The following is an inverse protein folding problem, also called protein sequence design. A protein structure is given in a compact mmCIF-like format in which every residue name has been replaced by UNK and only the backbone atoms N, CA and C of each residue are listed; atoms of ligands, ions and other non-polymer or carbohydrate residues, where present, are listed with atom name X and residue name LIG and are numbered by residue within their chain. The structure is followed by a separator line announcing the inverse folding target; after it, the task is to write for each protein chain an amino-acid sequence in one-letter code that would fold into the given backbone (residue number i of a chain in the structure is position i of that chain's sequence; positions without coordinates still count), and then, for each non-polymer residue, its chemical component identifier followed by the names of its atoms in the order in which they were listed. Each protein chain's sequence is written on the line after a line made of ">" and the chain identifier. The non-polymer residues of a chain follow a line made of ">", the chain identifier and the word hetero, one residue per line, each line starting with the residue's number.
data_IF_039416147499
#
_entry.id   IF_039416147499
#
_cell.length_a   1.000
_cell.length_b   1.000
_cell.length_c   1.000
_cell.angle_alpha   90.00
_cell.angle_beta   90.00
_cell.angle_gamma   90.00
#
_symmetry.space_group_name_H-M   'P 1'
#
loop_
_entity.id
_entity.type
_entity.pdbx_description
1 polymer ?
#
# COMPACT_ATOMS: atom_id res chain seq x y z
N UNK A 1 -6.00 1.18 23.80
CA UNK A 1 -7.38 1.74 23.29
C UNK A 1 -7.26 1.46 22.13
N UNK A 2 -8.35 1.19 21.44
CA UNK A 2 -8.72 0.94 20.02
C UNK A 2 -8.47 1.89 19.63
N UNK A 3 -7.85 2.38 18.29
CA UNK A 3 -7.72 3.45 17.41
C UNK A 3 -8.64 3.73 16.44
N UNK A 4 -9.17 2.46 15.80
CA UNK A 4 -10.19 2.65 14.64
C UNK A 4 -10.32 2.26 13.46
N UNK A 5 -8.64 1.41 13.29
CA UNK A 5 -8.14 0.84 12.16
C UNK A 5 -9.30 -0.01 11.59
N UNK A 6 -9.58 -0.75 12.11
CA UNK A 6 -10.85 -1.89 11.51
C UNK A 6 -12.11 -1.06 10.36
N UNK A 7 -11.99 -0.07 11.25
CA UNK A 7 -13.38 1.24 10.95
C UNK A 7 -12.85 1.66 9.37
N UNK A 8 -11.43 1.62 9.31
CA UNK A 8 -11.25 2.50 8.31
C UNK A 8 -11.09 1.26 7.33
N UNK A 9 -10.30 0.06 7.44
CA UNK A 9 -10.25 -1.10 6.50
C UNK A 9 -11.31 -1.66 6.21
N UNK A 10 -12.35 -1.75 6.76
CA UNK A 10 -13.57 -2.17 6.71
C UNK A 10 -14.06 -1.35 5.16
N UNK A 11 -14.08 -0.46 5.42
CA UNK A 11 -14.32 0.55 4.00
C UNK A 11 -13.50 0.82 2.45
N UNK A 12 -12.56 0.07 3.20
CA UNK A 12 -11.11 -0.13 1.63
C UNK A 12 -11.97 -1.50 1.02
N UNK A 13 -12.97 -1.74 0.39
CA UNK A 13 -13.43 -3.34 -0.06
C UNK A 13 -12.82 -3.42 -1.39
N UNK A 14 -12.33 -4.46 -0.98
CA UNK A 14 -11.74 -4.57 -2.79
C UNK A 14 -12.15 -6.70 -3.07
N UNK A 15 -12.60 -6.60 -4.17
CA UNK A 15 -12.86 -7.78 -4.77
C UNK A 15 -11.96 -9.13 -4.55
N UNK A 16 -10.72 -8.64 -4.02
CA UNK A 16 -9.41 -9.61 -3.54
C UNK A 16 -8.94 -9.67 -2.46
N UNK A 17 -9.83 -8.73 -1.43
CA UNK A 17 -9.67 -9.65 0.26
C UNK A 17 -9.60 -10.73 0.27
N UNK A 18 -10.14 -11.48 -0.67
CA UNK A 18 -10.29 -12.85 -0.52
C UNK A 18 -8.91 -13.63 -1.36
N UNK A 19 -7.68 -13.97 -0.58
CA UNK A 19 -7.40 -15.36 -0.78
C UNK A 19 -5.90 -14.91 -2.02
N UNK A 20 -5.96 -14.33 -2.41
CA UNK A 20 -5.19 -14.44 -3.48
C UNK A 20 -3.49 -14.26 -3.59
N UNK A 21 -3.59 -13.10 -2.84
CA UNK A 21 -2.04 -12.69 -2.61
C UNK A 21 -1.44 -13.31 -1.56
N UNK A 22 -1.57 -14.01 -0.02
CA UNK A 22 -1.10 -14.57 0.66
C UNK A 22 -0.82 -16.19 0.62
N UNK A 23 -1.48 -16.40 -0.32
CA UNK A 23 -1.05 -18.41 -0.47
C UNK A 23 0.16 -19.38 -0.83
N UNK A 24 0.83 -17.78 -1.11
CA UNK A 24 2.31 -17.76 -1.24
C UNK A 24 2.87 -18.60 -0.14
N UNK A 25 2.32 -17.95 1.08
CA UNK A 25 3.20 -17.44 2.31
C UNK A 25 2.73 -18.22 3.72
N UNK A 26 1.41 -19.24 3.17
CA UNK A 26 0.79 -20.17 4.01
C UNK A 26 -0.13 -19.69 4.59
N UNK A 27 -0.36 -17.99 4.98
CA UNK A 27 -1.14 -18.10 5.43
C UNK A 27 -2.34 -17.60 4.12
N UNK A 28 -3.59 -17.80 4.92
CA UNK A 28 -4.56 -17.88 3.34
C UNK A 28 -6.03 -16.62 4.40
N UNK A 29 -5.64 -15.76 5.26
CA UNK A 29 -6.30 -14.81 5.88
C UNK A 29 -7.54 -14.12 4.59
N UNK A 30 -8.86 -14.45 5.38
CA UNK A 30 -10.12 -14.17 4.16
C UNK A 30 -9.93 -12.30 4.59
N UNK A 31 -9.35 -12.09 5.34
CA UNK A 31 -9.55 -10.17 5.84
C UNK A 31 -10.97 -10.16 5.94
N UNK A 32 -11.30 -10.65 6.54
CA UNK A 32 -12.76 -10.86 7.20
C UNK A 32 -13.06 -9.47 8.15
N UNK A 33 -13.90 -8.94 8.57
CA UNK A 33 -13.88 -7.59 9.31
C UNK A 33 -16.00 -7.92 9.97
N UNK A 34 -16.11 -8.49 10.90
CA UNK A 34 -17.20 -9.04 11.67
C UNK A 34 -17.39 -7.52 12.94
N UNK A 35 -18.35 -6.96 12.67
CA UNK A 35 -19.02 -6.59 14.05
C UNK A 35 -18.16 -5.24 14.71
N UNK A 36 -16.90 -4.77 13.58
CA UNK A 36 -15.62 -3.48 13.93
C UNK A 36 -14.68 -4.45 13.86
N UNK A 37 -14.36 -5.74 14.42
CA UNK A 37 -13.23 -6.85 15.12
C UNK A 37 -13.02 -7.45 12.79
N UNK A 38 -11.49 -7.53 13.30
CA UNK A 38 -11.11 -8.65 12.56
C UNK A 38 -11.19 -9.86 12.82
N UNK A 39 -11.17 -10.88 11.82
CA UNK A 39 -11.44 -12.46 12.31
C UNK A 39 -9.99 -12.86 12.40
N UNK A 40 -9.63 -12.91 11.14
CA UNK A 40 -7.95 -12.93 11.52
C UNK A 40 -7.27 -11.80 11.50
N UNK A 41 -5.85 -12.21 12.20
CA UNK A 41 -4.57 -11.60 12.67
C UNK A 41 -4.31 -10.55 11.91
N UNK A 42 -3.85 -11.33 10.74
CA UNK A 42 -3.66 -10.76 9.12
C UNK A 42 -4.47 -10.00 8.81
N UNK A 43 -5.23 -8.86 8.08
CA UNK A 43 -5.99 -8.35 7.09
C UNK A 43 -5.93 -7.49 6.22
N UNK A 44 -5.20 -7.90 5.32
CA UNK A 44 -5.34 -7.41 3.79
C UNK A 44 -6.02 -6.58 3.63
N UNK A 45 -5.51 -5.36 2.46
CA UNK A 45 -5.91 -4.21 2.37
C UNK A 45 -5.46 -3.87 0.58
N UNK A 46 -6.05 -3.24 0.15
CA UNK A 46 -5.36 -2.95 -1.86
C UNK A 46 -6.67 -1.85 -1.96
N UNK A 47 -6.24 -1.13 -2.92
CA UNK A 47 -6.71 -0.29 -3.42
C UNK A 47 -7.12 1.44 -2.37
N UNK A 48 -6.46 1.13 -1.14
CA UNK A 48 -6.52 1.99 -0.26
C UNK A 48 -6.08 3.83 -0.77
N UNK A 49 -7.79 4.32 -0.57
CA UNK A 49 -7.31 5.65 -1.55
C UNK A 49 -7.48 7.13 -0.25
N UNK A 50 -7.72 8.03 -0.91
CA UNK A 50 -7.27 9.31 -0.06
C UNK A 50 -7.94 9.52 0.95
N UNK A 51 -9.27 9.56 1.34
CA UNK A 51 -10.28 9.40 2.32
C UNK A 51 -9.70 8.87 3.55
N UNK A 52 -9.35 7.26 3.11
CA UNK A 52 -8.90 6.36 4.09
C UNK A 52 -7.34 6.83 4.85
N UNK A 53 -6.53 6.78 3.64
CA UNK A 53 -5.38 7.44 4.13
C UNK A 53 -5.25 8.92 5.13
N UNK A 54 -6.72 9.78 5.04
CA UNK A 54 -6.71 11.01 6.11
C UNK A 54 -6.95 10.15 7.16
N UNK A 55 -8.06 9.58 7.31
CA UNK A 55 -8.23 9.00 8.09
C UNK A 55 -7.38 7.95 9.28
N UNK A 56 -6.36 7.39 8.29
CA UNK A 56 -5.52 6.82 9.41
C UNK A 56 -4.81 7.70 10.19
N UNK A 57 -4.30 8.94 9.53
CA UNK A 57 -3.22 10.04 9.60
C UNK A 57 -3.96 10.73 10.81
N UNK A 58 -5.12 10.78 10.99
CA UNK A 58 -5.94 11.23 12.44
C UNK A 58 -5.93 10.39 13.36
N UNK A 59 -6.02 8.89 13.20
CA UNK A 59 -6.05 8.09 14.38
C UNK A 59 -4.69 7.51 14.60
N UNK A 60 -3.69 7.00 13.70
CA UNK A 60 -2.72 6.41 14.42
C UNK A 60 -1.70 6.99 15.28
N UNK A 61 -0.86 6.51 16.10
CA UNK A 61 -0.27 7.09 16.81
C UNK A 61 1.37 7.36 16.32
N UNK A 62 1.69 8.36 16.40
CA UNK A 62 3.16 9.25 15.76
C UNK A 62 4.17 8.48 15.70
N UNK A 63 4.13 7.11 16.52
CA UNK A 63 5.66 5.82 16.24
C UNK A 63 4.76 5.16 15.09
N UNK A 64 3.75 4.83 15.01
CA UNK A 64 3.04 3.95 14.04
C UNK A 64 3.12 4.74 12.88
N UNK A 65 3.23 6.04 12.66
CA UNK A 65 3.37 6.85 11.67
C UNK A 65 5.07 6.67 10.98
N UNK A 66 5.82 6.48 11.88
CA UNK A 66 7.38 6.20 11.85
C UNK A 66 8.03 5.00 11.32
N UNK A 67 6.99 3.70 11.20
CA UNK A 67 7.25 2.88 10.95
C UNK A 67 8.03 2.80 9.67
N UNK A 68 8.05 1.72 9.02
CA UNK A 68 8.81 1.32 7.50
C UNK A 68 8.84 0.21 7.42
N UNK A 69 7.64 -0.66 6.03
CA UNK A 69 7.96 -1.98 5.77
C UNK A 69 9.84 -1.77 5.12
N UNK A 70 10.36 -2.89 6.39
CA UNK A 70 11.98 -3.12 4.99
C UNK A 70 12.22 -2.14 4.42
N UNK A 71 12.74 -0.56 5.27
CA UNK A 71 13.32 -0.01 5.03
C UNK A 71 12.87 0.94 3.51
N UNK A 72 11.10 0.86 3.30
CA UNK A 72 10.39 1.75 2.60
C UNK A 72 10.12 3.01 3.56
N UNK A 73 9.48 3.62 2.30
CA UNK A 73 8.58 5.44 2.63
C UNK A 73 8.31 4.90 3.98
N UNK A 74 8.28 5.83 5.14
CA UNK A 74 7.73 5.99 6.37
C UNK A 74 6.00 5.67 5.86
N UNK A 75 5.55 5.23 6.89
CA UNK A 75 4.04 5.21 6.50
C UNK A 75 2.84 6.25 6.81
N UNK A 76 3.51 7.51 7.87
CA UNK A 76 2.95 8.60 7.82
C UNK A 76 3.08 9.15 6.23
N UNK A 77 4.69 9.14 5.70
CA UNK A 77 4.86 9.93 4.54
C UNK A 77 3.74 9.18 3.03
N UNK A 78 3.48 7.66 2.83
CA UNK A 78 2.76 7.30 2.33
C UNK A 78 1.65 7.81 2.14
N UNK A 79 1.04 7.60 3.26
CA UNK A 79 -0.27 8.22 3.94
C UNK A 79 -0.66 9.96 3.39
N UNK A 80 0.13 10.30 3.52
CA UNK A 80 0.06 12.09 3.07
C UNK A 80 0.43 12.28 1.97
N UNK A 81 1.18 11.26 1.34
CA UNK A 81 1.14 11.11 -0.33
C UNK A 81 -0.40 10.73 -1.13
N UNK A 82 -0.91 9.61 -0.43
CA UNK A 82 -2.00 9.53 -0.95
C UNK A 82 -3.35 10.33 -0.69
N UNK A 83 -3.15 10.91 0.53
CA UNK A 83 -4.26 11.93 0.90
C UNK A 83 -4.13 13.13 0.04
N UNK A 84 -2.87 13.61 -0.51
CA UNK A 84 -2.84 14.71 -1.36
C UNK A 84 -3.39 14.17 -2.99
N UNK A 85 -2.93 12.84 -3.02
CA UNK A 85 -2.91 12.50 -4.80
C UNK A 85 -4.19 13.23 -5.68
N UNK A 86 -4.77 12.81 -5.07
CA UNK A 86 -6.21 13.47 -5.95
C UNK A 86 -6.40 12.10 -6.29
N UNK A 87 -6.46 11.56 -5.93
CA UNK A 87 -6.76 9.93 -5.98
C UNK A 87 -5.85 9.26 -7.26
N UNK A 88 -4.56 9.49 -7.57
CA UNK A 88 -3.35 9.38 -8.29
C UNK A 88 -2.78 8.12 -7.86
N UNK A 89 -2.47 8.36 -6.15
CA UNK A 89 -1.89 6.85 -5.15
C UNK A 89 -2.82 6.40 -4.40
N UNK A 90 -2.69 4.64 -4.94
CA UNK A 90 -3.39 4.17 -4.04
C UNK A 90 -2.58 3.14 -3.53
N UNK A 91 -2.79 2.66 -1.94
CA UNK A 91 -1.96 1.88 -1.35
C UNK A 91 -2.61 0.11 -1.02
N UNK A 92 -1.12 0.01 -0.71
CA UNK A 92 -2.06 -1.74 -0.41
C UNK A 92 -0.81 -2.10 0.55
N UNK A 93 -1.53 -3.45 1.66
CA UNK A 93 -0.61 -3.89 2.74
C UNK A 93 -1.89 -4.17 3.77
N UNK A 94 -1.79 -3.96 4.70
CA UNK A 94 -2.14 -5.13 5.53
C UNK A 94 -2.13 -4.51 6.85
N UNK A 95 -3.43 -4.85 7.71
CA UNK A 95 -3.76 -4.38 9.16
C UNK A 95 -2.97 -5.73 10.43
N UNK A 96 -3.04 -5.62 11.41
CA UNK A 96 -2.64 -6.54 12.34
C UNK A 96 -3.21 -6.42 14.12
N UNK A 97 -4.25 -7.35 13.95
CA UNK A 97 -5.43 -6.96 15.11
C UNK A 97 -5.87 -8.73 14.83
N UNK A 98 -6.76 -8.95 15.88
CA UNK A 98 -7.26 -8.62 16.77
C UNK A 98 -6.70 -8.65 17.84
N UNK A 99 -5.76 -9.56 18.37
CA UNK A 99 -4.61 -9.94 19.40
C UNK A 99 -4.15 -9.11 19.93
N UNK A 100 -3.58 -8.16 19.27
CA UNK A 100 -2.95 -7.01 19.69
C UNK A 100 -3.97 -5.99 20.45
N UNK A 101 -3.58 -4.79 21.42
CA UNK A 101 -4.43 -3.93 21.75
C UNK A 101 -3.81 -2.21 21.03
N UNK A 102 -2.40 -2.20 19.96
CA UNK A 102 -2.37 -1.78 19.44
C UNK A 102 -2.36 -1.13 18.12
N UNK A 103 -3.46 -2.37 17.87
CA UNK A 103 -3.98 -2.15 15.93
C UNK A 103 -3.00 -1.77 14.95
N UNK A 104 -2.28 -2.34 14.34
CA UNK A 104 -1.26 -1.78 13.17
C UNK A 104 -1.77 -2.11 11.67
N UNK A 105 -1.20 -1.38 11.25
CA UNK A 105 -1.67 -1.56 9.62
C UNK A 105 0.51 -0.73 9.23
N UNK A 106 0.62 -1.71 8.20
CA UNK A 106 1.51 -1.47 7.31
C UNK A 106 1.32 -1.45 5.83
N UNK A 107 1.75 -0.54 4.86
CA UNK A 107 1.81 -0.18 3.75
C UNK A 107 3.26 -1.12 3.10
N UNK A 108 2.96 -1.94 2.24
CA UNK A 108 3.77 -2.50 1.50
C UNK A 108 3.97 -2.05 -0.09
N UNK A 109 2.63 -1.52 -0.03
CA UNK A 109 3.15 -1.33 -1.87
C UNK A 109 2.00 0.37 -2.10
N UNK A 110 2.60 0.49 -3.61
CA UNK A 110 1.80 2.11 -3.93
C UNK A 110 1.69 1.71 -5.15
N UNK A 111 0.68 2.11 -5.52
CA UNK A 111 0.02 2.10 -7.16
C UNK A 111 0.07 3.89 -7.72
N UNK A 112 0.74 4.26 -8.79
CA UNK A 112 0.78 5.42 -9.21
C UNK A 112 -0.09 5.35 -10.68
N UNK A 113 -0.75 6.47 -10.68
CA UNK A 113 -1.41 6.49 -11.78
C UNK A 113 -1.11 7.92 -12.69
N UNK A 114 0.63 8.17 -12.80
CA UNK A 114 1.42 9.09 -13.69
C UNK A 114 1.54 9.17 -14.80
N UNK A 115 0.61 9.58 -15.37
CA UNK A 115 0.98 9.07 -17.72
C UNK A 115 2.12 8.77 -17.63
N UNK A 116 3.42 9.88 -17.18
CA UNK A 116 4.63 10.16 -17.89
C UNK A 116 5.43 8.55 -17.35
N UNK A 117 5.10 7.80 -16.31
CA UNK A 117 5.89 7.12 -15.97
C UNK A 117 5.63 5.95 -16.96
N UNK A 118 4.65 5.79 -17.25
CA UNK A 118 4.24 4.97 -19.10
C UNK A 118 4.87 4.89 -20.06
N UNK A 119 5.49 6.20 -20.32
CA UNK A 119 6.45 6.23 -21.25
C UNK A 119 7.59 5.77 -20.89
N UNK A 120 8.26 5.53 -19.80
CA UNK A 120 9.19 4.84 -19.58
C UNK A 120 9.37 2.82 -19.52
N UNK A 121 10.27 2.88 -20.34
CA UNK A 121 9.79 1.25 -20.28
C UNK A 121 10.56 0.61 -19.15
N UNK A 122 10.12 -0.12 -18.66
CA UNK A 122 10.07 -1.53 -17.75
C UNK A 122 10.19 -2.98 -18.62
N UNK A 123 11.64 -3.36 -18.20
CA UNK A 123 12.02 -4.57 -18.74
C UNK A 123 11.38 -5.74 -17.53
N UNK A 124 10.84 -6.70 -18.39
CA UNK A 124 10.75 -7.87 -17.39
C UNK A 124 11.66 -8.32 -16.65
N UNK A 125 12.96 -8.58 -17.39
CA UNK A 125 14.06 -8.92 -16.60
C UNK A 125 15.14 -7.87 -15.69
N UNK A 126 14.17 -6.31 -16.13
CA UNK A 126 15.30 -5.47 -14.79
C UNK A 126 16.61 -5.31 -14.72
N UNK A 127 16.99 -5.54 -16.50
CA UNK A 127 18.25 -5.39 -16.87
C UNK A 127 18.78 -3.76 -16.79
N UNK A 128 20.44 -3.88 -17.41
CA UNK A 128 20.45 -2.32 -17.79
C UNK A 128 20.08 -1.49 -18.49
N UNK A 129 19.48 -2.07 -19.30
CA UNK A 129 18.15 -1.34 -20.02
C UNK A 129 16.72 -0.25 -19.51
N UNK A 130 16.17 -1.42 -18.25
CA UNK A 130 15.25 -1.14 -17.97
C UNK A 130 15.08 0.39 -16.55
N UNK A 131 14.03 1.20 -16.76
CA UNK A 131 14.04 2.72 -16.43
C UNK A 131 13.19 2.21 -15.16
N UNK A 132 13.63 1.18 -14.03
CA UNK A 132 13.10 1.21 -12.57
C UNK A 132 13.36 2.08 -12.36
N UNK A 133 14.86 2.82 -12.09
CA UNK A 133 15.80 3.56 -11.31
C UNK A 133 15.05 4.77 -11.45
N UNK A 134 14.65 5.23 -12.76
CA UNK A 134 14.11 6.17 -12.46
C UNK A 134 12.69 6.43 -12.39
N UNK A 135 11.94 5.55 -13.00
CA UNK A 135 10.53 5.48 -12.02
C UNK A 135 10.36 5.64 -10.98
N UNK A 136 11.58 5.07 -9.98
CA UNK A 136 11.37 5.00 -8.90
C UNK A 136 11.91 6.93 -8.18
N UNK A 137 13.02 7.00 -8.80
CA UNK A 137 13.40 8.15 -8.48
C UNK A 137 12.45 9.58 -8.97
N UNK A 138 11.82 9.41 -9.88
CA UNK A 138 10.23 10.01 -9.91
C UNK A 138 9.76 10.78 -9.36
N UNK A 139 8.99 9.10 -8.94
CA UNK A 139 7.89 8.82 -7.95
C UNK A 139 8.38 9.47 -6.49
N UNK A 140 9.56 8.92 -6.61
CA UNK A 140 10.21 9.54 -4.72
C UNK A 140 9.97 10.86 -4.70
N UNK A 141 10.72 11.64 -5.48
CA UNK A 141 10.68 13.25 -5.74
C UNK A 141 9.63 14.12 -6.01
N UNK A 142 8.35 13.79 -6.93
CA UNK A 142 6.95 13.53 -6.74
C UNK A 142 6.20 13.71 -5.62
N UNK A 143 6.39 12.79 -4.95
CA UNK A 143 5.07 12.56 -4.44
C UNK A 143 6.08 12.76 -2.73
N UNK A 144 7.32 13.17 -2.37
CA UNK A 144 8.10 13.40 -0.84
C UNK A 144 8.22 12.50 -0.22
N UNK A 145 8.79 10.84 -0.93
CA UNK A 145 8.51 9.64 0.27
C UNK A 145 10.21 9.86 0.52
N UNK A 146 10.30 9.66 1.51
CA UNK A 146 11.79 9.05 2.74
C UNK A 146 11.91 7.73 2.96
N UNK A 147 12.01 7.11 1.73
CA UNK A 147 12.61 5.92 1.57
C UNK A 147 14.40 5.56 1.65
N UNK A 148 14.35 4.61 2.55
CA UNK A 148 15.68 4.28 2.96
C UNK A 148 16.26 3.03 1.75
N UNK A 149 15.36 2.73 0.90
CA UNK A 149 15.70 1.87 -0.12
C UNK A 149 14.64 2.17 -1.52
N UNK A 150 14.78 1.43 -2.28
CA UNK A 150 14.27 1.15 -3.48
C UNK A 150 13.48 0.45 -3.81
N UNK A 151 11.87 0.35 -3.99
CA UNK A 151 11.06 -0.99 -4.40
C UNK A 151 11.75 -2.14 -5.22
N UNK A 152 11.48 -3.40 -4.02
CA UNK A 152 12.05 -4.59 -4.63
C UNK A 152 11.52 -4.92 -6.18
N UNK A 153 10.13 -4.60 -6.26
CA UNK A 153 9.27 -4.66 -7.20
C UNK A 153 8.62 -3.52 -7.50
N UNK A 154 8.92 -3.49 -9.09
CA UNK A 154 8.22 -2.45 -10.31
C UNK A 154 8.04 -2.76 -11.46
N UNK A 155 6.80 -2.50 -11.90
CA UNK A 155 5.95 -3.21 -12.96
C UNK A 155 5.03 -2.04 -13.12
N UNK A 156 4.21 -2.25 -14.48
CA UNK A 156 3.11 -1.69 -14.95
C UNK A 156 1.92 -2.89 -14.53
N UNK A 157 0.42 -2.08 -13.76
CA UNK A 157 -0.58 -3.13 -13.91
C UNK A 157 -1.52 -2.15 -14.05
N UNK A 158 -2.70 -2.51 -14.00
CA UNK A 158 -4.16 -2.00 -14.08
C UNK A 158 -4.40 -1.61 -11.96
N UNK A 159 -4.82 -0.64 -11.82
CA UNK A 159 -5.27 -0.23 -10.51
C UNK A 159 -5.70 -1.57 -9.24
N UNK A 160 -6.87 -2.23 -10.32
CA UNK A 160 -7.41 -3.56 -9.23
C UNK A 160 -6.78 -4.91 -10.32
N UNK A 161 -5.57 -4.78 -11.08
CA UNK A 161 -4.57 -6.09 -10.92
C UNK A 161 -5.44 -6.34 -12.52
N UNK A 162 -6.64 -7.33 -12.57
CA UNK A 162 -7.58 -7.08 -13.90
C UNK A 162 -8.23 -5.95 -14.11
N UNK A 163 -8.72 -5.21 -13.64
CA UNK A 163 -9.47 -4.23 -13.57
C UNK A 163 -8.70 -2.46 -13.09
N UNK A 164 -9.56 -1.52 -14.10
CA UNK A 164 -9.28 -0.08 -13.54
C UNK A 164 -7.90 0.53 -14.90
N UNK A 165 -7.68 1.62 -14.34
CA UNK A 165 -6.52 2.35 -15.11
C UNK A 165 -5.37 1.68 -15.21
N UNK A 166 -4.57 1.34 -15.88
CA UNK A 166 -3.34 1.22 -16.18
C UNK A 166 -2.61 2.34 -15.07
N UNK A 167 -0.99 1.93 -14.59
CA UNK A 167 -0.49 2.89 -13.88
C UNK A 167 0.88 1.88 -13.39
N UNK A 168 1.81 2.29 -12.28
CA UNK A 168 2.98 1.72 -11.87
C UNK A 168 2.69 1.44 -10.48
N UNK A 169 3.04 0.27 -10.39
CA UNK A 169 2.95 -1.10 -8.91
C UNK A 169 4.43 -0.73 -8.68
N UNK A 170 4.80 -0.01 -7.09
CA UNK A 170 5.56 -0.31 -6.46
C UNK A 170 5.97 -0.97 -5.47
N UNK A 171 6.82 -2.13 -4.87
CA UNK A 171 6.53 -2.60 -3.83
C UNK A 171 7.73 -3.49 -2.93
N UNK A 172 7.82 -3.57 -1.76
CA UNK A 172 8.74 -3.92 -0.55
C UNK A 172 8.22 -4.97 0.07
N UNK A 173 9.38 -5.98 -0.50
CA UNK A 173 9.14 -7.03 0.64
C UNK A 173 9.91 -6.48 2.31
#
# INVERSE_FOLDING_TARGET
>A
MRVGVWDVLDTCHDEMRSATVPAAFGLKPRGIIEDGEPVDDYTPFHDLGPSQARRLLEILPAAQLEDRQNLSPTLGSLLRACARSQGRIRLSGYGIGPQRPDERVTVEALWVQDPDLLDLELLETHDDGCHCREVWDLVRQRYDLDAQCVPDEIRVCRRRWTRGQTGTWLWWD
#
